data_IF_525260411820
#
_entry.id   IF_525260411820
#
_cell.length_a   1.000
_cell.length_b   1.000
_cell.length_c   1.000
_cell.angle_alpha   90.00
_cell.angle_beta   90.00
_cell.angle_gamma   90.00
#
_symmetry.space_group_name_H-M   'P 1'
#
loop_
_entity.id
_entity.type
_entity.pdbx_description
1 polymer ?
#
# COMPACT_ATOMS: atom_id res chain seq x y z
N UNK A 1 -32.43 21.73 9.08
CA UNK A 1 -30.86 21.77 9.74
C UNK A 1 -30.65 20.47 10.04
N UNK A 2 -30.31 19.62 9.36
CA UNK A 2 -29.70 17.85 9.10
C UNK A 2 -28.76 17.69 9.63
N UNK A 3 -27.96 17.54 10.74
CA UNK A 3 -26.98 16.49 11.26
C UNK A 3 -26.52 15.37 10.09
N UNK A 4 -25.84 15.66 9.49
CA UNK A 4 -24.78 14.65 8.67
C UNK A 4 -23.97 13.98 9.31
N UNK A 5 -24.79 12.37 10.10
CA UNK A 5 -23.78 11.84 10.68
C UNK A 5 -22.55 10.88 9.41
N UNK A 6 -21.76 11.30 9.98
CA UNK A 6 -20.37 10.51 9.16
C UNK A 6 -20.12 9.38 9.19
N UNK A 7 -20.23 8.23 7.69
CA UNK A 7 -20.73 7.01 7.54
C UNK A 7 -19.44 6.43 7.80
N UNK A 8 -18.45 6.92 8.24
CA UNK A 8 -17.24 6.25 8.72
C UNK A 8 -16.31 5.29 9.19
N UNK A 9 -17.98 4.59 10.43
CA UNK A 9 -17.65 3.82 11.01
C UNK A 9 -17.62 2.50 10.55
N UNK A 10 -16.27 1.59 10.33
CA UNK A 10 -16.82 0.19 10.23
C UNK A 10 -15.95 0.07 8.85
N UNK A 11 -14.11 0.05 8.57
CA UNK A 11 -13.56 -0.74 7.85
C UNK A 11 -12.61 -1.48 9.16
N UNK A 12 -12.94 -2.91 9.06
CA UNK A 12 -12.70 -3.67 10.08
C UNK A 12 -11.36 -3.79 10.68
N UNK A 13 -10.91 -2.73 11.67
CA UNK A 13 -9.69 -3.05 12.58
C UNK A 13 -9.91 -4.70 12.96
N UNK A 14 -10.50 -5.34 12.71
CA UNK A 14 -10.81 -6.82 13.68
C UNK A 14 -9.93 -7.83 13.29
N UNK A 15 -8.74 -7.56 11.98
CA UNK A 15 -7.69 -8.63 12.02
C UNK A 15 -6.72 -8.63 13.12
N UNK A 16 -6.81 -6.83 13.98
CA UNK A 16 -5.70 -7.16 14.70
C UNK A 16 -6.03 -7.55 16.66
N UNK A 17 -7.40 -7.67 16.95
CA UNK A 17 -7.83 -7.75 17.81
C UNK A 17 -8.26 -9.39 18.65
N UNK A 18 -8.69 -10.18 17.74
CA UNK A 18 -8.39 -11.77 18.30
C UNK A 18 -7.34 -12.70 18.78
N UNK A 19 -7.00 -11.98 20.13
CA UNK A 19 -6.01 -13.16 20.78
C UNK A 19 -6.02 -12.80 22.39
N UNK A 20 -7.21 -12.53 22.64
CA UNK A 20 -7.36 -12.42 24.56
C UNK A 20 -8.03 -13.90 24.49
N UNK A 21 -7.09 -14.76 25.53
CA UNK A 21 -6.78 -15.92 26.40
C UNK A 21 -5.70 -15.78 27.52
N UNK A 22 -5.87 -15.24 28.46
CA UNK A 22 -5.10 -15.54 29.59
C UNK A 22 -4.14 -16.02 29.78
N UNK A 23 -2.75 -15.76 30.86
CA UNK A 23 -2.03 -15.89 31.36
C UNK A 23 -0.69 -15.81 31.40
N UNK A 24 0.32 -14.90 31.72
CA UNK A 24 1.27 -15.06 31.97
C UNK A 24 2.11 -14.01 31.85
N UNK A 25 2.85 -13.33 33.00
CA UNK A 25 4.06 -12.45 33.62
C UNK A 25 5.43 -12.47 32.93
N UNK A 26 5.59 -12.47 31.63
CA UNK A 26 7.01 -12.47 31.71
C UNK A 26 8.12 -12.94 29.84
N UNK A 27 6.69 -13.30 28.70
CA UNK A 27 6.91 -13.36 27.70
C UNK A 27 6.60 -12.63 26.74
N UNK A 28 6.93 -12.00 25.60
CA UNK A 28 6.99 -11.12 24.57
C UNK A 28 6.32 -11.80 24.09
N UNK A 29 4.70 -11.16 23.35
CA UNK A 29 3.61 -12.60 22.80
C UNK A 29 4.24 -12.78 21.28
N UNK A 30 5.27 -14.09 21.23
CA UNK A 30 5.29 -13.58 19.79
C UNK A 30 5.50 -14.15 18.63
N UNK A 31 4.06 -14.71 18.31
CA UNK A 31 3.71 -15.48 17.23
C UNK A 31 3.76 -14.30 16.06
N UNK A 32 2.99 -13.59 16.11
CA UNK A 32 2.89 -12.55 14.99
C UNK A 32 3.08 -11.31 14.91
N UNK A 33 4.39 -10.75 15.55
CA UNK A 33 5.01 -9.30 15.65
C UNK A 33 5.50 -9.01 14.64
N UNK A 34 6.19 -9.81 13.76
CA UNK A 34 6.39 -9.50 12.03
C UNK A 34 5.11 -9.16 11.18
N UNK A 35 3.46 -9.87 11.78
CA UNK A 35 2.91 -9.25 11.07
C UNK A 35 2.51 -7.85 11.01
N UNK A 36 2.29 -7.18 12.21
CA UNK A 36 2.32 -5.80 12.87
C UNK A 36 3.41 -5.10 12.36
N UNK A 37 4.62 -5.36 12.35
CA UNK A 37 5.59 -4.56 11.10
C UNK A 37 5.28 -4.26 10.12
N UNK A 38 4.41 -5.70 9.00
CA UNK A 38 4.15 -5.45 7.60
C UNK A 38 2.40 -4.34 7.76
N UNK A 39 2.01 -4.60 8.70
CA UNK A 39 0.77 -3.54 8.78
C UNK A 39 0.95 -1.84 9.07
N UNK A 40 2.18 -1.79 9.61
CA UNK A 40 2.47 -0.04 9.21
C UNK A 40 2.30 0.29 7.64
N UNK A 41 2.34 -0.15 6.38
CA UNK A 41 2.33 0.06 5.63
C UNK A 41 0.48 0.75 5.37
N UNK A 42 -0.31 0.32 6.22
CA UNK A 42 -2.13 0.36 6.17
C UNK A 42 -2.02 1.13 7.19
N UNK A 43 -1.52 1.72 7.78
CA UNK A 43 -1.78 2.95 9.06
C UNK A 43 -1.66 4.68 8.47
N UNK A 44 -2.48 5.41 9.04
CA UNK A 44 -1.71 6.86 9.24
C UNK A 44 -0.18 6.82 8.73
N UNK A 45 0.38 7.37 8.41
CA UNK A 45 1.91 7.90 8.26
C UNK A 45 2.59 8.71 9.85
N UNK A 46 1.77 9.39 9.98
CA UNK A 46 1.62 10.30 11.60
C UNK A 46 1.88 9.42 12.19
N UNK A 47 1.32 8.17 12.27
CA UNK A 47 1.46 7.23 14.01
C UNK A 47 2.12 5.99 13.58
N UNK A 48 2.50 5.91 12.37
CA UNK A 48 3.84 4.50 12.03
C UNK A 48 4.93 4.60 12.92
N UNK A 49 5.69 5.74 13.41
CA UNK A 49 6.51 5.58 14.19
C UNK A 49 6.88 5.30 15.80
N UNK A 50 5.26 6.34 16.32
CA UNK A 50 5.08 5.55 17.43
C UNK A 50 4.51 4.40 17.85
N UNK A 51 4.21 3.56 16.54
CA UNK A 51 3.50 2.52 16.39
C UNK A 51 4.15 1.29 16.52
N UNK A 52 5.41 1.81 15.76
CA UNK A 52 6.88 0.74 15.38
C UNK A 52 7.45 0.48 17.00
N UNK A 53 7.81 1.77 17.76
CA UNK A 53 7.99 1.49 19.09
C UNK A 53 7.37 0.83 19.76
N UNK A 54 6.19 0.68 19.81
CA UNK A 54 5.17 -0.15 20.65
C UNK A 54 5.40 -2.02 20.34
N UNK A 55 5.30 -2.13 18.72
CA UNK A 55 5.67 -3.43 17.82
C UNK A 55 7.09 -3.63 18.69
N UNK A 56 8.20 -3.03 18.48
CA UNK A 56 9.78 -3.30 19.23
C UNK A 56 9.74 -3.49 20.71
N UNK A 57 8.67 -3.09 21.73
CA UNK A 57 8.82 -2.84 23.09
C UNK A 57 8.49 -3.66 23.58
N UNK A 58 7.01 -4.07 23.34
CA UNK A 58 5.78 -4.94 23.86
C UNK A 58 5.93 -6.34 23.20
N UNK A 59 6.27 -6.19 21.76
CA UNK A 59 6.04 -7.41 21.04
C UNK A 59 7.03 -8.36 20.48
N UNK A 60 7.97 -7.70 20.10
CA UNK A 60 9.27 -8.32 19.53
C UNK A 60 10.06 -9.37 20.56
N UNK A 61 10.06 -10.41 20.56
CA UNK A 61 10.97 -11.28 21.34
C UNK A 61 12.32 -11.07 21.41
N UNK A 62 12.88 -10.94 22.21
CA UNK A 62 14.19 -11.29 22.33
C UNK A 62 15.07 -12.55 22.03
N UNK A 63 15.13 -12.08 20.42
CA UNK A 63 16.01 -13.57 19.79
C UNK A 63 16.92 -12.74 18.97
N UNK A 64 17.85 -13.41 18.39
CA UNK A 64 18.87 -13.16 17.16
C UNK A 64 17.99 -12.43 15.84
N UNK A 65 17.32 -13.51 15.80
CA UNK A 65 16.46 -13.38 14.15
C UNK A 65 15.62 -11.64 14.54
N UNK A 66 14.90 -11.74 15.40
CA UNK A 66 14.07 -10.42 15.73
C UNK A 66 15.11 -9.23 15.51
N UNK A 67 16.10 -9.31 16.49
CA UNK A 67 17.02 -8.44 16.21
C UNK A 67 17.36 -7.69 14.55
N UNK A 68 18.05 -8.88 14.24
CA UNK A 68 18.70 -8.53 13.34
C UNK A 68 17.17 -8.21 12.22
N UNK A 69 15.74 -8.14 11.75
CA UNK A 69 15.15 -7.93 11.41
C UNK A 69 14.40 -6.27 11.83
N UNK A 70 14.52 -6.31 13.15
CA UNK A 70 14.43 -4.85 13.91
C UNK A 70 15.32 -3.70 13.20
N UNK A 71 16.54 -4.18 13.51
CA UNK A 71 17.59 -3.73 12.73
C UNK A 71 17.63 -3.28 11.15
N UNK A 72 17.47 -4.18 10.46
CA UNK A 72 17.27 -3.96 8.89
C UNK A 72 16.12 -3.06 8.71
N UNK A 73 14.57 -2.88 9.96
CA UNK A 73 13.79 -2.19 9.28
C UNK A 73 14.02 -0.90 9.55
N UNK A 74 14.55 -1.05 10.98
CA UNK A 74 14.66 0.89 11.40
C UNK A 74 16.03 1.31 10.31
N UNK A 75 16.77 0.65 9.69
CA UNK A 75 17.49 1.44 8.84
C UNK A 75 17.04 1.77 7.36
N UNK A 76 16.13 0.74 6.92
CA UNK A 76 15.53 0.65 5.69
C UNK A 76 14.07 1.43 5.73
N UNK A 77 13.39 1.69 6.65
CA UNK A 77 11.62 1.83 6.68
C UNK A 77 11.61 2.76 7.49
N UNK A 78 12.23 2.61 8.71
CA UNK A 78 11.80 3.56 10.03
C UNK A 78 13.02 4.98 10.36
N UNK A 79 12.29 6.20 10.62
CA UNK A 79 13.41 6.98 11.25
C UNK A 79 14.08 8.07 9.86
N UNK A 80 15.28 7.87 10.60
CA UNK A 80 16.32 8.43 9.65
C UNK A 80 16.93 7.06 8.44
N UNK A 81 15.79 6.51 7.50
CA UNK A 81 15.90 5.54 6.90
C UNK A 81 15.94 6.34 5.04
N UNK A 82 16.84 4.56 4.58
CA UNK A 82 17.28 4.61 2.91
C UNK A 82 15.71 5.03 2.53
N UNK A 83 14.49 4.36 3.10
CA UNK A 83 13.39 4.60 2.13
C UNK A 83 12.27 5.39 2.86
N UNK A 84 11.81 6.88 3.01
CA UNK A 84 11.18 7.32 4.04
C UNK A 84 9.75 6.95 3.77
N UNK A 85 9.07 7.09 4.76
CA UNK A 85 7.56 6.74 5.06
C UNK A 85 6.72 7.18 3.78
N UNK A 86 6.51 8.13 2.88
CA UNK A 86 6.12 8.60 1.99
C UNK A 86 6.68 7.23 0.46
N UNK A 87 7.26 6.62 0.34
CA UNK A 87 7.47 5.69 -0.64
C UNK A 87 6.82 4.32 -0.09
N UNK A 88 6.64 4.07 0.61
CA UNK A 88 6.31 2.48 1.06
C UNK A 88 4.58 2.52 2.07
N UNK A 89 4.35 3.72 2.93
CA UNK A 89 3.34 3.72 2.76
C UNK A 89 1.88 4.33 1.68
N UNK A 90 1.07 3.09 2.42
CA UNK A 90 -0.29 3.14 0.54
C UNK A 90 -1.64 3.33 1.92
N UNK A 91 -1.44 3.66 2.88
CA UNK A 91 -3.02 4.04 3.59
C UNK A 91 -3.44 5.11 2.88
N UNK A 92 -2.82 5.82 2.27
CA UNK A 92 -3.68 7.33 1.73
C UNK A 92 -4.08 6.83 0.42
N UNK A 93 -3.06 6.41 -0.07
CA UNK A 93 -3.46 5.26 -1.60
C UNK A 93 -4.90 4.61 -1.75
N UNK A 94 -5.34 3.56 -0.47
CA UNK A 94 -6.13 2.57 -0.40
C UNK A 94 -7.35 3.48 -0.04
N UNK A 95 -7.04 4.91 0.96
CA UNK A 95 -8.48 5.43 1.55
C UNK A 95 -9.13 5.89 0.32
N UNK A 96 -8.04 7.05 -0.81
CA UNK A 96 -8.26 7.24 -1.48
C UNK A 96 -8.75 6.78 -3.60
N UNK A 97 -8.46 5.42 -3.30
CA UNK A 97 -9.26 4.30 -4.30
C UNK A 97 -7.80 4.09 -5.21
N UNK A 98 -6.67 4.66 -4.65
CA UNK A 98 -5.26 4.91 -5.89
C UNK A 98 -4.59 3.83 -6.09
N UNK A 99 -4.16 3.43 -7.46
CA UNK A 99 -3.32 3.05 -7.13
C UNK A 99 -1.85 2.37 -6.29
N UNK A 100 -1.98 1.02 -5.23
CA UNK A 100 -1.01 0.56 -4.01
C UNK A 100 0.10 0.74 -4.78
N UNK A 101 0.50 0.01 -5.70
CA UNK A 101 1.83 -0.35 -6.91
C UNK A 101 1.76 0.50 -8.21
N UNK A 102 3.08 0.61 -8.37
CA UNK A 102 3.22 1.27 -9.59
C UNK A 102 3.50 0.20 -11.06
N UNK A 103 2.63 -0.75 -10.82
CA UNK A 103 2.39 -1.55 -11.91
C UNK A 103 1.31 -1.24 -12.92
N UNK A 104 0.92 0.01 -12.99
CA UNK A 104 0.25 1.02 -13.89
C UNK A 104 1.24 1.40 -14.75
N UNK A 105 2.18 2.29 -14.01
CA UNK A 105 3.39 2.97 -14.83
C UNK A 105 4.36 1.80 -15.65
N UNK A 106 4.57 1.03 -14.53
CA UNK A 106 5.41 -0.09 -15.12
C UNK A 106 4.77 -0.64 -16.90
N UNK A 107 3.46 -0.68 -17.21
CA UNK A 107 3.15 -1.32 -17.67
C UNK A 107 2.92 -0.52 -19.19
N UNK A 108 2.95 0.82 -18.78
CA UNK A 108 2.46 1.94 -19.48
C UNK A 108 3.79 2.19 -20.00
N UNK A 109 5.03 2.26 -19.21
CA UNK A 109 6.31 2.70 -19.63
C UNK A 109 7.00 1.23 -20.75
N UNK A 110 6.53 0.18 -20.65
CA UNK A 110 7.07 -1.09 -21.18
C UNK A 110 6.33 -0.99 -22.24
N UNK A 111 5.22 -0.63 -22.57
CA UNK A 111 4.25 -0.92 -23.67
C UNK A 111 4.84 0.55 -24.51
N UNK A 112 4.87 1.89 -23.81
CA UNK A 112 5.76 3.25 -24.34
C UNK A 112 7.09 2.64 -25.58
N UNK A 113 8.09 1.74 -24.75
CA UNK A 113 9.28 1.22 -25.23
C UNK A 113 9.04 -0.01 -26.18
N UNK A 114 8.08 -0.32 -26.25
CA UNK A 114 8.24 -1.40 -26.94
C UNK A 114 7.72 -0.86 -28.65
N UNK A 115 7.11 0.24 -28.31
CA UNK A 115 6.71 1.20 -29.81
C UNK A 115 7.27 2.24 -29.84
N UNK A 116 8.07 2.60 -29.55
CA UNK A 116 9.43 3.29 -30.12
C UNK A 116 10.70 3.24 -30.37
N UNK A 117 10.35 4.06 -31.40
CA UNK A 117 11.81 2.98 -32.53
C UNK A 117 13.11 4.21 -31.72
N UNK A 118 14.24 3.51 -31.74
CA UNK A 118 15.45 4.15 -30.78
C UNK A 118 15.83 5.18 -31.21
N UNK A 119 15.74 5.83 -32.09
CA UNK A 119 15.39 7.54 -32.70
C UNK A 119 14.22 7.49 -33.59
N UNK A 120 13.01 8.26 -32.63
CA UNK A 120 12.49 8.58 -33.37
C UNK A 120 12.08 10.34 -34.14
N UNK A 121 12.02 10.78 -34.97
CA UNK A 121 11.80 12.33 -35.42
C UNK A 121 10.74 12.77 -34.40
N UNK A 122 10.57 14.16 -33.72
CA UNK A 122 9.39 14.96 -33.31
C UNK A 122 8.02 14.41 -33.85
N UNK A 123 7.86 14.20 -34.91
CA UNK A 123 6.36 14.20 -35.70
C UNK A 123 5.77 12.58 -35.19
N UNK A 124 7.10 11.90 -35.29
CA UNK A 124 6.54 10.52 -35.00
C UNK A 124 6.90 10.04 -33.20
N UNK A 125 7.25 10.69 -32.72
CA UNK A 125 7.21 11.22 -31.05
C UNK A 125 5.51 11.24 -30.43
N UNK A 126 5.85 12.57 -30.94
CA UNK A 126 3.69 13.01 -31.02
C UNK A 126 2.95 12.19 -31.44
N UNK A 127 2.91 11.75 -32.53
CA UNK A 127 2.09 10.33 -32.97
C UNK A 127 1.97 9.20 -32.44
N UNK A 128 3.02 8.77 -31.67
CA UNK A 128 2.93 7.67 -31.22
C UNK A 128 2.41 7.88 -29.49
N UNK A 129 2.78 9.22 -28.94
CA UNK A 129 2.24 9.78 -27.52
C UNK A 129 0.47 9.88 -28.24
N UNK A 130 0.02 10.26 -28.90
CA UNK A 130 -1.16 10.90 -29.02
C UNK A 130 -2.02 9.25 -29.48
N UNK A 131 -1.21 7.96 -30.14
CA UNK A 131 -1.86 6.62 -30.17
C UNK A 131 -2.20 6.35 -28.72
N UNK A 132 -0.88 6.54 -27.81
CA UNK A 132 -1.19 5.96 -26.55
C UNK A 132 -1.61 6.53 -25.79
N UNK A 133 -2.35 8.03 -25.77
CA UNK A 133 -3.24 8.64 -24.73
C UNK A 133 -4.71 8.09 -25.18
N UNK A 134 -4.95 8.04 -26.64
CA UNK A 134 -6.00 6.86 -27.33
C UNK A 134 -6.14 5.59 -26.58
N UNK A 135 -5.16 5.03 -26.90
CA UNK A 135 -5.49 3.58 -26.22
C UNK A 135 -5.47 3.24 -24.87
N UNK A 136 -5.21 4.52 -23.87
CA UNK A 136 -5.14 4.07 -22.42
C UNK A 136 -6.68 4.81 -22.23
N UNK A 137 -7.04 5.89 -22.80
CA UNK A 137 -8.59 6.29 -22.91
C UNK A 137 -9.27 4.98 -22.82
N UNK A 138 -9.43 4.18 -24.18
CA UNK A 138 -10.38 3.05 -24.20
C UNK A 138 -10.32 2.04 -23.77
N UNK A 139 -9.04 1.88 -23.17
CA UNK A 139 -9.22 0.90 -21.79
C UNK A 139 -9.49 1.03 -20.46
N UNK A 140 -9.67 2.49 -19.83
CA UNK A 140 -9.83 2.91 -18.86
C UNK A 140 -11.71 2.87 -19.06
N UNK A 141 -12.24 3.00 -20.30
CA UNK A 141 -13.36 3.26 -20.64
C UNK A 141 -14.06 1.35 -20.49
N UNK A 142 -13.28 0.52 -21.01
CA UNK A 142 -13.18 -0.93 -20.78
C UNK A 142 -13.65 -1.52 -19.99
N UNK A 143 -12.41 -1.23 -18.16
CA UNK A 143 -12.37 -1.06 -17.22
C UNK A 143 -13.57 -0.56 -16.60
N UNK A 144 -14.33 0.34 -16.46
CA UNK A 144 -15.35 1.02 -16.26
C UNK A 144 -16.75 0.61 -16.61
N UNK A 145 -16.64 0.07 -17.32
CA UNK A 145 -17.60 -0.79 -17.97
C UNK A 145 -17.59 -2.60 -17.65
N UNK A 146 -16.73 -2.85 -17.40
CA UNK A 146 -16.44 -4.59 -17.01
C UNK A 146 -16.98 -4.11 -15.58
N UNK A 147 -16.25 -3.21 -14.71
CA UNK A 147 -17.18 -3.12 -13.02
C UNK A 147 -18.26 -2.84 -13.24
N UNK A 148 -19.15 -2.28 -14.08
CA UNK A 148 -20.59 -2.18 -14.14
C UNK A 148 -21.25 -3.09 -14.49
N UNK A 149 -20.46 -3.96 -15.18
CA UNK A 149 -21.13 -5.38 -15.23
C UNK A 149 -21.27 -6.23 -13.88
N UNK A 150 -19.89 -6.08 -13.19
CA UNK A 150 -19.90 -7.33 -12.45
C UNK A 150 -20.61 -6.70 -10.96
N UNK A 151 -20.67 -5.34 -10.54
CA UNK A 151 -22.07 -4.96 -9.66
C UNK A 151 -23.35 -5.08 -10.05
N UNK A 152 -23.41 -5.03 -11.70
CA UNK A 152 -24.84 -5.82 -11.65
C UNK A 152 -25.14 -7.07 -11.70
N UNK A 153 -24.00 -8.03 -11.82
CA UNK A 153 -24.22 -9.37 -11.33
C UNK A 153 -24.49 -9.65 -9.73
N UNK A 154 -24.23 -8.73 -8.96
CA UNK A 154 -24.21 -9.13 -7.11
C UNK A 154 -25.58 -8.25 -6.70
N UNK A 155 -26.21 -7.59 -7.72
CA UNK A 155 -27.36 -6.75 -7.12
C UNK A 155 -28.54 -8.15 -8.05
#
# INVERSE_FOLDING_TARGET
>A
MLKKRSSLSYINLRIFSRGVHKNSPKHKKADHWFLDAIGLALIPADIVESTWTDIMDLYTPDDVNATEFNDYLVQTYADISLYGINIWNVHDAIINDLPRTNNHVEGYNSRLESNFPKHPHIYHFIELLHDEHLYQHNRADESDMQIRKRKKLYN
#
